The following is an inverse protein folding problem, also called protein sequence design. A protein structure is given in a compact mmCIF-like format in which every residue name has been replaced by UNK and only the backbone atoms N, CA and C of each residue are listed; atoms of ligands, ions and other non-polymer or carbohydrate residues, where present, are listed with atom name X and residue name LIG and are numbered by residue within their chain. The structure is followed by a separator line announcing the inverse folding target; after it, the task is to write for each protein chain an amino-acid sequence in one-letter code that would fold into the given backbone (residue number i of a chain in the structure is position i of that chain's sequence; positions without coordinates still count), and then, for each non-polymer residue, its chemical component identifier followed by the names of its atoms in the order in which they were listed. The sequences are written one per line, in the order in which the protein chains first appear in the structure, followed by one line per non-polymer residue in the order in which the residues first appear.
data_IF_309775504628
#
_entry.id   IF_309775504628
#
_cell.length_a   1.000
_cell.length_b   1.000
_cell.length_c   1.000
_cell.angle_alpha   90.00
_cell.angle_beta   90.00
_cell.angle_gamma   90.00
#
_symmetry.space_group_name_H-M   'P 1'
#
loop_
_entity.id
_entity.type
_entity.pdbx_description
1 polymer ?
#
# COMPACT_ATOMS: atom_id res chain seq x y z
N UNK A 1 23.00 55.43 -25.61
CA UNK A 1 22.31 53.99 -26.37
C UNK A 1 22.62 53.00 -25.41
N UNK A 2 23.73 53.12 -24.52
CA UNK A 2 24.34 51.72 -23.78
C UNK A 2 23.82 51.72 -22.28
N UNK A 3 22.79 52.49 -21.44
CA UNK A 3 22.29 52.12 -20.81
C UNK A 3 20.47 51.33 -20.95
N UNK A 4 20.65 51.50 -21.54
CA UNK A 4 18.57 50.65 -22.33
C UNK A 4 19.00 49.08 -22.10
N UNK A 5 20.14 48.63 -22.82
CA UNK A 5 20.64 47.26 -22.95
C UNK A 5 20.96 46.56 -21.07
N UNK A 6 21.13 47.33 -20.78
CA UNK A 6 21.77 46.59 -19.41
C UNK A 6 19.85 46.17 -18.51
N UNK A 7 19.03 46.48 -18.45
CA UNK A 7 17.96 46.88 -17.75
C UNK A 7 17.16 45.19 -18.78
N UNK A 8 17.21 45.19 -19.80
CA UNK A 8 16.67 44.02 -20.57
C UNK A 8 17.35 42.75 -19.97
N UNK A 9 18.31 42.48 -19.94
CA UNK A 9 18.96 41.63 -19.63
C UNK A 9 18.96 41.11 -18.25
N UNK A 10 18.96 42.06 -17.28
CA UNK A 10 18.41 41.44 -15.86
C UNK A 10 16.81 41.23 -15.52
N UNK A 11 15.97 41.51 -16.29
CA UNK A 11 14.32 40.98 -15.87
C UNK A 11 14.17 39.39 -16.77
N UNK A 12 15.50 39.16 -17.91
CA UNK A 12 15.39 38.11 -18.51
C UNK A 12 16.12 36.97 -17.33
N UNK A 13 16.65 37.25 -16.82
CA UNK A 13 17.45 36.18 -15.45
C UNK A 13 16.86 36.72 -14.40
N UNK A 14 15.19 37.16 -14.06
CA UNK A 14 14.38 36.92 -13.17
C UNK A 14 13.16 35.67 -13.24
N UNK A 15 13.24 35.29 -14.68
CA UNK A 15 12.20 34.85 -15.57
C UNK A 15 12.40 33.06 -15.53
N UNK A 16 14.50 32.96 -15.22
CA UNK A 16 14.72 31.76 -15.34
C UNK A 16 14.34 31.06 -14.18
N UNK A 17 14.59 31.65 -12.82
CA UNK A 17 14.87 31.15 -11.43
C UNK A 17 13.07 30.77 -10.68
N UNK A 18 12.16 31.28 -11.41
CA UNK A 18 10.66 31.34 -10.81
C UNK A 18 9.88 29.72 -11.54
N UNK A 19 10.21 28.84 -11.87
CA UNK A 19 10.19 27.39 -12.42
C UNK A 19 10.92 26.67 -11.07
N UNK A 20 10.62 26.48 -10.06
CA UNK A 20 10.67 25.89 -9.06
C UNK A 20 9.42 24.92 -9.36
N UNK A 21 9.68 23.67 -10.40
CA UNK A 21 8.87 22.94 -10.93
C UNK A 21 7.61 22.62 -9.74
N UNK A 22 6.44 22.45 -9.99
CA UNK A 22 5.60 22.07 -9.19
C UNK A 22 6.07 20.39 -8.87
N UNK A 23 6.35 19.63 -7.64
CA UNK A 23 6.49 18.69 -7.43
C UNK A 23 5.54 17.68 -7.68
N UNK A 24 4.97 16.82 -8.58
CA UNK A 24 3.56 16.54 -8.66
C UNK A 24 3.61 15.73 -7.53
N UNK A 25 2.48 15.19 -6.79
CA UNK A 25 2.44 14.38 -5.58
C UNK A 25 2.64 12.84 -5.86
N UNK A 26 3.16 12.42 -4.91
CA UNK A 26 2.93 11.28 -4.77
C UNK A 26 2.40 10.52 -4.76
N UNK A 27 1.56 9.36 -5.30
CA UNK A 27 0.49 8.75 -4.44
C UNK A 27 1.02 7.35 -3.92
N UNK A 28 2.38 6.97 -4.00
CA UNK A 28 2.51 5.82 -3.48
C UNK A 28 3.96 5.33 -3.99
N UNK A 29 3.85 4.09 -4.06
CA UNK A 29 5.02 3.13 -5.05
C UNK A 29 4.52 2.21 -5.45
N UNK A 30 5.14 1.63 -6.79
CA UNK A 30 4.46 0.27 -7.34
C UNK A 30 5.98 -0.56 -7.29
N UNK A 31 6.02 -2.00 -7.44
CA UNK A 31 6.93 -3.38 -7.39
C UNK A 31 6.69 -3.26 -8.97
N UNK A 32 7.77 -3.10 -9.97
CA UNK A 32 7.45 -3.22 -11.63
C UNK A 32 8.10 -4.92 -11.39
N UNK A 33 7.66 -5.77 -13.03
CA UNK A 33 8.18 -7.38 -13.24
C UNK A 33 9.58 -7.62 -12.60
N UNK A 34 10.57 -6.55 -12.73
CA UNK A 34 11.50 -6.76 -12.43
C UNK A 34 11.86 -6.78 -10.81
N UNK A 35 10.90 -6.38 -9.87
CA UNK A 35 11.20 -6.73 -8.46
C UNK A 35 11.94 -5.41 -8.32
N UNK A 36 11.69 -4.37 -8.88
CA UNK A 36 12.26 -2.95 -8.03
C UNK A 36 10.85 -2.25 -7.87
N UNK A 37 11.32 -1.47 -7.01
CA UNK A 37 10.35 -0.36 -6.46
C UNK A 37 10.43 0.82 -6.97
N UNK A 38 9.54 1.62 -7.42
CA UNK A 38 9.02 2.75 -8.23
C UNK A 38 8.74 3.68 -7.83
N UNK A 39 8.93 4.98 -6.84
CA UNK A 39 7.79 5.94 -6.65
C UNK A 39 6.71 6.07 -7.69
N UNK A 40 5.41 6.12 -7.85
CA UNK A 40 4.54 6.41 -8.36
C UNK A 40 4.00 7.78 -8.00
N UNK A 41 3.83 8.48 -9.28
CA UNK A 41 3.79 10.22 -9.11
C UNK A 41 2.08 10.33 -10.04
N UNK A 42 1.75 11.34 -9.84
CA UNK A 42 0.75 11.73 -11.01
C UNK A 42 -0.66 12.12 -9.93
N UNK A 43 -1.53 12.72 -11.15
CA UNK A 43 -2.99 13.41 -10.82
C UNK A 43 -3.79 12.38 -11.94
N UNK A 44 -4.99 12.39 -11.45
CA UNK A 44 -5.80 11.31 -11.73
C UNK A 44 -6.05 11.50 -13.59
N UNK A 45 -5.75 10.08 -14.13
CA UNK A 45 -4.95 10.06 -15.79
C UNK A 45 -4.03 10.31 -16.14
N UNK A 46 -2.77 11.08 -15.57
CA UNK A 46 -1.49 11.46 -15.81
C UNK A 46 -0.81 10.70 -14.22
N UNK A 47 -0.34 9.92 -14.99
CA UNK A 47 1.07 9.03 -13.94
C UNK A 47 2.22 8.29 -14.59
N UNK A 48 3.25 8.68 -13.71
CA UNK A 48 4.83 8.40 -13.72
C UNK A 48 5.81 7.83 -13.03
N UNK A 49 5.74 6.84 -13.41
CA UNK A 49 7.21 6.13 -12.73
C UNK A 49 8.98 6.85 -12.46
N UNK A 50 8.74 6.81 -11.07
CA UNK A 50 10.48 7.42 -10.70
C UNK A 50 11.38 6.45 -10.66
N UNK A 51 12.54 7.23 -10.26
CA UNK A 51 13.44 6.42 -10.35
C UNK A 51 13.65 5.12 -9.44
N UNK A 52 14.19 3.74 -9.97
CA UNK A 52 14.40 2.94 -8.68
C UNK A 52 14.68 3.46 -7.04
N UNK A 53 13.99 3.23 -6.14
CA UNK A 53 14.26 3.34 -4.79
C UNK A 53 14.71 1.83 -4.18
N UNK A 54 14.47 0.77 -4.53
CA UNK A 54 15.02 -0.53 -4.34
C UNK A 54 14.91 -1.53 -5.10
N UNK A 55 15.59 -2.83 -5.40
CA UNK A 55 15.39 -4.07 -5.53
C UNK A 55 15.06 -5.04 -4.98
N UNK A 56 14.81 -6.36 -5.93
CA UNK A 56 14.58 -7.69 -5.20
C UNK A 56 13.67 -7.56 -4.02
N UNK A 57 12.10 -7.02 -4.57
CA UNK A 57 10.59 -6.81 -3.71
C UNK A 57 10.57 -8.32 -3.65
N UNK A 58 10.06 -8.58 -2.47
CA UNK A 58 9.30 -10.10 -2.59
C UNK A 58 8.03 -9.90 -2.15
N UNK A 59 7.84 -8.53 -1.22
CA UNK A 59 6.52 -8.03 -0.55
C UNK A 59 6.80 -6.65 -0.83
N UNK A 60 5.48 -6.12 -0.63
CA UNK A 60 5.86 -4.73 -0.46
C UNK A 60 4.20 -3.42 -0.83
N UNK A 61 4.73 -2.55 0.49
CA UNK A 61 3.57 -1.89 0.72
C UNK A 61 3.88 -0.28 0.80
N UNK A 62 2.85 0.74 0.53
CA UNK A 62 3.70 1.85 0.77
C UNK A 62 2.10 3.00 1.42
N UNK A 63 2.50 4.00 2.28
CA UNK A 63 1.63 5.08 2.25
C UNK A 63 1.89 6.27 1.78
N UNK A 64 1.47 7.50 2.23
CA UNK A 64 1.51 8.54 1.57
C UNK A 64 3.23 9.08 1.71
N UNK A 65 3.60 8.51 2.81
CA UNK A 65 4.70 8.97 3.60
C UNK A 65 5.77 8.04 4.24
N UNK A 66 5.49 6.60 4.12
CA UNK A 66 7.07 5.28 3.78
C UNK A 66 6.15 4.66 3.43
N UNK A 67 7.18 4.00 2.75
CA UNK A 67 7.53 2.59 1.81
C UNK A 67 7.97 1.47 2.36
N UNK A 68 7.52 0.05 2.83
CA UNK A 68 8.40 -0.96 3.12
C UNK A 68 8.18 -1.97 2.08
N UNK A 69 9.38 -2.58 2.24
CA UNK A 69 9.55 -3.60 1.46
C UNK A 69 10.50 -4.76 1.66
N UNK A 70 9.68 -5.91 1.77
CA UNK A 70 10.29 -7.01 2.03
C UNK A 70 10.91 -7.73 1.24
N UNK A 71 12.53 -8.22 1.41
CA UNK A 71 13.43 -8.42 0.51
C UNK A 71 13.68 -10.19 0.84
N UNK A 72 14.42 -10.91 0.41
CA UNK A 72 14.47 -12.25 1.16
C UNK A 72 14.77 -12.81 1.94
N UNK A 73 15.43 -11.87 2.73
CA UNK A 73 16.50 -11.57 3.82
C UNK A 73 15.74 -10.25 5.02
N UNK A 74 15.44 -9.61 4.51
CA UNK A 74 14.82 -8.31 5.60
C UNK A 74 13.73 -7.45 5.20
N UNK A 75 13.13 -7.00 6.09
CA UNK A 75 12.30 -5.91 6.14
C UNK A 75 12.84 -4.49 5.89
N UNK A 76 12.81 -3.41 4.67
CA UNK A 76 13.23 -2.63 4.58
C UNK A 76 12.49 -1.33 4.77
N UNK A 77 12.45 -0.28 5.41
CA UNK A 77 11.31 0.95 5.58
C UNK A 77 12.15 2.09 4.64
N UNK A 78 11.43 3.30 3.70
CA UNK A 78 12.10 4.34 3.39
C UNK A 78 11.05 5.08 3.79
N UNK A 79 11.63 6.35 3.89
CA UNK A 79 10.82 7.14 3.69
C UNK A 79 9.97 8.04 2.23
N UNK A 80 9.54 9.33 2.42
CA UNK A 80 8.99 9.80 1.11
C UNK A 80 10.32 10.43 0.20
N UNK A 81 11.15 10.52 0.80
CA UNK A 81 12.36 10.98 -0.41
C UNK A 81 13.32 9.78 -0.49
N UNK A 82 12.84 8.72 0.15
CA UNK A 82 13.23 7.43 -0.26
C UNK A 82 14.55 6.68 0.63
N UNK A 83 14.89 7.52 1.49
CA UNK A 83 15.99 7.10 2.41
C UNK A 83 15.45 6.42 3.72
N UNK A 84 16.70 5.22 3.90
CA UNK A 84 16.31 4.20 4.89
C UNK A 84 16.16 4.83 6.17
N UNK A 85 14.94 4.27 6.73
CA UNK A 85 14.00 4.48 8.24
C UNK A 85 14.17 3.60 8.73
N UNK A 86 15.74 3.82 9.76
CA UNK A 86 15.62 2.70 11.29
C UNK A 86 16.39 1.82 10.63
N UNK A 87 16.53 0.34 11.34
CA UNK A 87 17.55 -0.74 10.85
C UNK A 87 16.64 -1.74 9.80
N UNK A 88 17.28 -2.40 9.20
CA UNK A 88 16.57 -3.83 8.41
C UNK A 88 16.46 -4.41 9.73
N UNK A 89 15.41 -5.20 9.40
CA UNK A 89 14.40 -6.27 10.49
C UNK A 89 15.08 -7.66 9.13
N UNK A 90 15.59 -8.61 10.23
CA UNK A 90 16.03 -9.63 9.24
C UNK A 90 14.89 -10.49 9.40
N UNK A 91 14.22 -11.04 8.19
CA UNK A 91 13.01 -11.81 8.15
C UNK A 91 12.83 -12.74 6.83
N UNK A 92 12.65 -14.29 6.95
CA UNK A 92 12.17 -14.71 5.50
C UNK A 92 10.99 -15.05 4.79
N UNK A 93 10.49 -15.21 3.61
CA UNK A 93 9.71 -15.21 2.81
C UNK A 93 8.87 -13.98 2.92
N UNK A 94 7.49 -14.37 2.00
CA UNK A 94 6.69 -13.22 2.39
C UNK A 94 6.09 -12.08 3.33
N UNK A 95 5.71 -11.00 2.95
CA UNK A 95 5.09 -10.36 4.32
C UNK A 95 4.18 -9.76 3.55
N UNK A 96 2.70 -9.27 4.80
CA UNK A 96 1.59 -8.06 4.69
C UNK A 96 2.37 -6.82 5.39
N UNK A 97 1.91 -5.73 5.23
CA UNK A 97 2.15 -4.98 5.92
C UNK A 97 0.91 -3.97 6.19
N UNK A 98 0.87 -3.38 7.17
CA UNK A 98 -0.24 -2.28 7.57
C UNK A 98 0.34 -0.88 8.35
N UNK A 99 -0.21 -0.21 8.06
CA UNK A 99 0.35 1.26 8.23
C UNK A 99 -0.92 1.89 9.37
N UNK A 100 -0.33 2.85 10.05
CA UNK A 100 -1.57 3.44 10.84
C UNK A 100 -2.29 4.93 9.90
N UNK A 101 -3.58 5.15 10.54
CA UNK A 101 -3.95 6.24 9.76
C UNK A 101 -3.34 7.32 9.52
N UNK A 102 -2.09 7.83 10.31
CA UNK A 102 -1.16 9.00 10.36
C UNK A 102 -0.02 8.67 8.93
N UNK A 103 -0.10 7.47 8.45
CA UNK A 103 1.03 6.76 7.38
C UNK A 103 2.11 6.07 7.40
N UNK A 104 2.69 6.18 9.31
CA UNK A 104 3.22 5.50 9.67
C UNK A 104 3.11 4.00 9.70
N UNK A 105 4.36 3.16 9.26
CA UNK A 105 4.17 1.54 9.67
C UNK A 105 3.47 1.58 10.91
N UNK A 106 2.67 0.18 10.96
CA UNK A 106 2.63 -0.68 12.19
C UNK A 106 3.22 -1.74 12.65
N UNK A 107 2.38 -2.54 11.52
CA UNK A 107 2.00 -3.84 11.48
C UNK A 107 3.24 -4.68 10.28
N UNK A 108 3.94 -5.54 10.29
CA UNK A 108 4.17 -6.62 9.27
C UNK A 108 3.99 -8.51 9.80
N UNK A 109 3.10 -8.67 8.90
CA UNK A 109 2.70 -10.30 9.38
C UNK A 109 3.81 -11.24 7.96
N UNK A 110 4.32 -12.15 8.90
CA UNK A 110 5.19 -12.96 8.15
C UNK A 110 4.36 -14.27 7.54
N UNK A 111 3.85 -14.73 6.41
CA UNK A 111 2.98 -15.01 5.91
C UNK A 111 3.65 -16.58 6.18
N UNK A 112 5.19 -16.89 5.79
CA UNK A 112 5.60 -17.97 6.20
C UNK A 112 5.70 -18.73 7.54
N UNK A 113 5.90 -18.14 8.42
CA UNK A 113 6.17 -18.32 10.07
C UNK A 113 4.80 -17.75 10.98
N UNK A 114 4.06 -17.25 10.17
CA UNK A 114 2.90 -16.71 11.18
C UNK A 114 3.44 -15.64 12.21
N UNK A 115 3.81 -15.13 11.93
CA UNK A 115 4.83 -14.37 12.86
C UNK A 115 4.15 -12.85 12.98
N UNK A 116 3.63 -12.07 13.96
CA UNK A 116 3.35 -10.96 13.60
C UNK A 116 4.40 -10.20 14.21
N UNK A 117 5.14 -8.79 13.61
CA UNK A 117 6.03 -7.86 13.93
C UNK A 117 5.16 -6.32 14.12
N UNK A 118 5.57 -5.53 15.35
CA UNK A 118 5.55 -4.35 15.19
C UNK A 118 6.30 -2.88 15.20
N UNK A 119 5.72 -2.27 14.61
CA UNK A 119 7.10 -1.17 14.19
C UNK A 119 7.43 -0.29 15.73
N UNK A 120 8.45 -0.19 15.73
CA UNK A 120 9.00 1.00 17.32
C UNK A 120 9.63 1.95 17.16
N UNK A 121 9.47 2.71 15.63
CA UNK A 121 10.10 3.89 14.87
C UNK A 121 11.56 3.55 14.57
N UNK A 122 12.36 2.22 15.15
CA UNK A 122 13.51 2.10 14.51
C UNK A 122 14.08 0.73 13.92
N UNK A 123 12.62 0.25 13.72
CA UNK A 123 12.81 -1.52 13.01
C UNK A 123 11.66 -2.58 13.69
N UNK A 124 11.10 -3.01 13.07
CA UNK A 124 9.96 -4.01 13.43
C UNK A 124 10.51 -4.95 14.40
N UNK A 125 9.46 -5.39 15.34
CA UNK A 125 9.96 -6.29 16.52
C UNK A 125 8.72 -7.31 16.48
N UNK A 126 9.50 -9.05 17.13
CA UNK A 126 8.41 -9.79 16.98
C UNK A 126 7.21 -9.37 18.27
N UNK A 127 5.74 -9.77 18.03
CA UNK A 127 4.54 -9.60 18.90
C UNK A 127 3.96 -10.89 19.19
N UNK A 128 3.87 -11.63 20.27
CA UNK A 128 3.06 -12.87 20.46
C UNK A 128 1.48 -12.07 19.90
N UNK A 129 1.23 -13.38 19.03
CA UNK A 129 -0.60 -13.20 18.53
C UNK A 129 -1.04 -14.80 19.39
N UNK A 130 -2.57 -14.50 19.47
CA UNK A 130 -3.13 -15.94 19.11
C UNK A 130 -3.15 -16.85 18.42
N UNK A 131 -2.30 -17.04 17.77
CA UNK A 131 -2.02 -18.23 16.67
C UNK A 131 -3.80 -18.56 15.89
N UNK A 132 -4.05 -19.24 16.85
CA UNK A 132 -5.20 -20.14 17.00
C UNK A 132 -6.28 -19.65 16.85
N UNK A 133 -6.72 -18.45 16.91
CA UNK A 133 -7.61 -16.95 16.39
C UNK A 133 -7.69 -17.42 15.01
N UNK A 134 -6.01 -17.08 14.66
CA UNK A 134 -6.03 -16.84 13.05
C UNK A 134 -6.09 -18.06 11.97
N UNK A 135 -6.51 -19.14 12.28
CA UNK A 135 -6.83 -20.78 12.06
C UNK A 135 -7.64 -20.21 10.08
N UNK A 136 -6.39 -20.44 9.64
CA UNK A 136 -6.47 -19.95 7.92
C UNK A 136 -5.33 -19.65 7.14
N UNK A 137 -5.79 -19.12 5.95
CA UNK A 137 -4.53 -18.36 5.54
C UNK A 137 -5.11 -16.82 5.92
N UNK A 138 -3.68 -15.83 6.15
CA UNK A 138 -4.10 -14.35 6.63
C UNK A 138 -3.74 -13.92 5.12
N UNK A 139 -4.68 -12.89 4.44
CA UNK A 139 -4.96 -12.51 3.32
C UNK A 139 -4.85 -11.03 3.37
N UNK A 140 -4.45 -10.24 4.22
CA UNK A 140 -4.90 -8.97 4.47
C UNK A 140 -4.88 -8.89 5.90
N UNK A 141 -4.03 -7.54 6.45
CA UNK A 141 -3.32 -6.86 7.60
C UNK A 141 -3.59 -5.35 7.25
N UNK A 142 -4.45 -4.74 8.64
CA UNK A 142 -4.94 -3.45 8.72
C UNK A 142 -4.30 -2.81 9.90
N UNK A 143 -4.56 -1.85 10.36
CA UNK A 143 -3.66 -0.78 11.58
C UNK A 143 -4.91 -0.26 12.07
N UNK A 144 -5.91 -0.35 12.56
CA UNK A 144 -7.09 0.49 12.49
C UNK A 144 -6.59 1.49 13.75
N UNK A 145 -5.57 1.17 15.00
CA UNK A 145 -5.10 1.84 15.40
C UNK A 145 -3.49 1.52 15.97
N UNK A 146 -2.86 1.65 16.78
CA UNK A 146 -1.16 1.57 17.18
C UNK A 146 -1.37 0.11 18.27
N UNK A 147 -2.61 0.00 18.81
CA UNK A 147 -2.47 -1.24 19.37
C UNK A 147 -3.48 -2.80 18.59
N UNK A 148 -4.25 -2.52 17.74
CA UNK A 148 -4.70 -3.58 17.22
C UNK A 148 -4.41 -3.68 15.85
N UNK A 149 -4.51 -5.20 15.46
CA UNK A 149 -3.85 -5.85 14.52
C UNK A 149 -5.18 -6.21 13.91
N UNK A 150 -5.93 -6.11 12.92
CA UNK A 150 -7.28 -6.36 11.95
C UNK A 150 -6.80 -7.40 10.67
N UNK A 151 -7.12 -8.80 10.66
CA UNK A 151 -6.78 -9.66 9.99
C UNK A 151 -7.90 -9.94 8.80
N UNK A 152 -7.77 -10.04 7.50
CA UNK A 152 -8.98 -10.78 6.71
C UNK A 152 -8.22 -12.17 6.57
N UNK A 153 -8.39 -13.08 7.06
CA UNK A 153 -8.54 -14.56 7.39
C UNK A 153 -9.54 -15.18 5.90
N UNK A 154 -9.08 -15.91 5.70
CA UNK A 154 -9.39 -16.94 4.89
C UNK A 154 -9.37 -18.11 5.26
N UNK A 155 -10.46 -18.96 5.43
CA UNK A 155 -11.41 -20.40 6.11
C UNK A 155 -11.89 -21.22 5.13
N UNK A 156 -11.25 -21.87 4.17
CA UNK A 156 -12.12 -22.74 3.29
C UNK A 156 -12.42 -21.59 2.00
N UNK A 157 -13.51 -21.12 2.19
CA UNK A 157 -14.08 -20.38 1.22
C UNK A 157 -14.91 -19.36 1.96
N UNK A 158 -14.66 -19.33 3.21
CA UNK A 158 -14.93 -17.82 3.80
C UNK A 158 -13.53 -16.94 3.77
N UNK A 159 -14.16 -15.33 4.15
CA UNK A 159 -13.70 -15.09 4.56
C UNK A 159 -14.06 -14.13 5.91
N UNK A 160 -12.79 -14.03 7.48
CA UNK A 160 -13.33 -13.64 8.30
C UNK A 160 -12.37 -12.69 8.77
N UNK A 161 -13.58 -11.71 9.43
CA UNK A 161 -12.46 -10.51 9.90
C UNK A 161 -11.81 -10.91 11.26
N UNK A 162 -10.87 -10.71 11.90
CA UNK A 162 -9.91 -10.87 13.14
C UNK A 162 -9.35 -9.81 13.67
N UNK A 163 -9.47 -9.25 14.98
CA UNK A 163 -8.81 -8.07 14.86
C UNK A 163 -8.47 -8.52 16.64
N UNK A 164 -7.67 -8.45 16.24
CA UNK A 164 -6.26 -9.09 17.91
C UNK A 164 -5.72 -7.47 18.40
N UNK A 165 -5.74 -7.59 19.80
CA UNK A 165 -5.18 -6.28 20.62
C UNK A 165 -3.62 -6.76 20.59
N UNK A 166 -2.48 -6.00 20.24
CA UNK A 166 -1.11 -6.32 20.59
C UNK A 166 -0.80 -6.03 21.79
N UNK A 167 -1.55 -5.65 22.70
CA UNK A 167 -1.21 -5.56 24.17
C UNK A 167 -1.17 -6.13 25.18
N UNK A 168 -2.11 -7.24 24.95
CA UNK A 168 -2.72 -8.40 25.46
C UNK A 168 -2.86 -9.51 25.22
N UNK A 169 -2.44 -9.51 23.99
CA UNK A 169 -3.02 -11.01 23.03
C UNK A 169 -4.34 -11.36 22.62
N UNK A 170 -5.37 -10.41 22.78
CA UNK A 170 -6.71 -10.72 22.88
C UNK A 170 -7.66 -10.62 21.69
N UNK A 171 -8.16 -11.14 21.16
CA UNK A 171 -8.98 -10.91 19.97
C UNK A 171 -10.22 -10.31 20.73
N UNK A 172 -10.06 -8.98 19.90
CA UNK A 172 -11.26 -8.28 20.71
C UNK A 172 -12.52 -8.28 19.45
N UNK A 173 -12.44 -8.70 18.14
CA UNK A 173 -13.43 -8.67 17.59
C UNK A 173 -13.23 -9.66 16.99
N UNK A 174 -14.17 -10.44 16.24
CA UNK A 174 -14.21 -11.51 15.51
C UNK A 174 -15.43 -11.82 14.38
N UNK A 175 -15.55 -11.81 13.15
CA UNK A 175 -17.02 -12.03 12.32
C UNK A 175 -16.68 -12.72 10.94
N UNK A 176 -17.57 -13.43 10.77
CA UNK A 176 -17.29 -13.59 9.37
C UNK A 176 -17.81 -12.47 8.57
N UNK A 177 -17.27 -12.23 7.38
CA UNK A 177 -17.69 -11.43 5.99
C UNK A 177 -18.48 -12.16 4.84
N UNK A 178 -19.54 -12.77 4.54
CA UNK A 178 -20.34 -13.11 4.02
C UNK A 178 -20.28 -12.58 2.48
N UNK A 179 -20.18 -13.06 1.79
CA UNK A 179 -20.11 -12.44 0.20
C UNK A 179 -18.73 -12.01 -0.08
N UNK A 180 -17.68 -11.55 0.98
CA UNK A 180 -16.39 -10.74 0.77
C UNK A 180 -16.10 -12.68 0.08
N UNK A 181 -14.84 -12.20 -1.05
CA UNK A 181 -14.08 -13.24 -1.79
C UNK A 181 -12.41 -12.58 -1.85
N UNK A 182 -11.83 -13.61 -1.90
CA UNK A 182 -10.49 -13.27 -2.11
C UNK A 182 -9.96 -12.89 -3.93
N UNK A 183 -9.40 -12.24 -4.22
CA UNK A 183 -8.51 -11.35 -3.47
C UNK A 183 -9.41 -10.29 -2.67
N UNK A 184 -8.75 -9.77 -1.45
CA UNK A 184 -9.62 -8.52 -0.31
C UNK A 184 -8.40 -8.05 0.24
N UNK A 185 -9.27 -6.82 0.90
CA UNK A 185 -7.89 -5.84 1.20
C UNK A 185 -8.63 -4.90 2.25
N UNK A 186 -8.72 -5.09 3.57
CA UNK A 186 -8.98 -4.67 4.48
C UNK A 186 -8.47 -3.70 5.03
N UNK A 187 -9.12 -1.99 5.13
CA UNK A 187 -8.55 -0.91 5.26
C UNK A 187 -8.90 -0.61 6.97
N UNK A 188 -8.11 0.70 7.31
CA UNK A 188 -8.41 0.72 8.90
C UNK A 188 -9.24 1.37 9.24
N UNK A 189 -10.17 1.56 9.03
CA UNK A 189 -12.09 1.89 8.53
C UNK A 189 -12.91 1.00 9.05
N UNK A 190 -12.13 -0.42 8.79
CA UNK A 190 -12.62 -1.39 8.45
C UNK A 190 -13.81 -1.70 7.37
N UNK A 191 -13.58 -0.76 6.28
CA UNK A 191 -14.16 -0.92 5.25
C UNK A 191 -12.97 -2.07 4.52
N UNK A 192 -13.76 -3.04 3.72
CA UNK A 192 -13.10 -3.99 2.93
C UNK A 192 -13.30 -3.98 1.27
N UNK A 193 -12.11 -3.64 0.55
CA UNK A 193 -12.31 -4.27 -1.12
C UNK A 193 -11.68 -5.16 -1.45
N UNK A 194 -13.08 -5.96 -2.75
CA UNK A 194 -13.04 -7.24 -2.57
C UNK A 194 -12.96 -7.14 -4.03
N UNK A 195 -13.05 -8.63 -4.54
CA UNK A 195 -13.05 -8.75 -6.30
C UNK A 195 -14.79 -9.57 -6.18
N UNK A 196 -15.38 -9.31 -6.53
CA UNK A 196 -16.87 -9.68 -6.87
C UNK A 196 -17.17 -10.04 -8.10
N UNK A 197 -17.87 -10.83 -8.73
CA UNK A 197 -18.03 -11.85 -10.27
C UNK A 197 -17.84 -10.84 -11.21
N UNK A 198 -18.49 -9.24 -11.02
CA UNK A 198 -18.42 -8.90 -12.45
C UNK A 198 -17.48 -7.35 -12.29
N UNK A 199 -17.48 -6.76 -11.14
CA UNK A 199 -17.21 -5.76 -10.30
C UNK A 199 -16.03 -6.39 -9.64
N UNK A 200 -15.32 -4.92 -8.84
CA UNK A 200 -14.78 -4.80 -7.60
C UNK A 200 -16.01 -4.32 -6.50
N UNK A 201 -16.23 -4.50 -5.30
CA UNK A 201 -16.77 -4.21 -4.67
C UNK A 201 -16.18 -3.37 -3.31
N UNK A 202 -16.14 -2.52 -2.87
CA UNK A 202 -16.14 -1.82 -1.87
C UNK A 202 -17.08 -1.86 -0.66
N UNK A 203 -17.02 -2.53 0.40
CA UNK A 203 -17.90 -3.01 1.73
C UNK A 203 -17.93 -1.65 2.79
N UNK A 204 -18.25 -1.20 3.25
CA UNK A 204 -17.77 -0.35 4.62
C UNK A 204 -18.26 -1.18 5.23
N UNK A 205 -17.78 -0.51 6.87
CA UNK A 205 -17.58 -0.82 8.55
C UNK A 205 -18.66 -1.57 8.89
N UNK A 206 -20.35 -0.69 8.34
CA UNK A 206 -21.38 -1.31 8.53
C UNK A 206 -22.49 -2.40 7.21
N UNK A 207 -21.47 -2.88 6.36
CA UNK A 207 -21.76 -3.80 5.15
C UNK A 207 -22.27 -3.15 4.43
N UNK A 208 -22.64 -1.68 4.44
CA UNK A 208 -23.18 -1.53 3.00
C UNK A 208 -21.87 -1.00 1.65
N UNK A 209 -22.26 -1.85 0.74
CA UNK A 209 -21.82 -2.29 -0.27
C UNK A 209 -21.45 -1.00 -1.62
N UNK A 210 -20.70 -0.83 -2.38
CA UNK A 210 -20.96 -0.08 -3.62
C UNK A 210 -19.66 -0.84 -4.83
N UNK A 211 -20.24 -1.46 -5.57
CA UNK A 211 -19.70 -1.59 -6.71
C UNK A 211 -18.76 -0.36 -7.85
N UNK A 212 -17.80 -1.13 -8.38
CA UNK A 212 -16.99 -0.31 -8.95
C UNK A 212 -16.68 -1.04 -10.09
N UNK A 213 -16.76 -0.25 -11.54
CA UNK A 213 -16.82 -0.93 -12.67
C UNK A 213 -15.11 -1.33 -12.78
N UNK A 214 -15.48 -2.59 -13.31
CA UNK A 214 -13.45 -2.89 -13.28
C UNK A 214 -14.22 -4.30 -14.65
N UNK A 215 -13.29 -4.28 -15.78
CA UNK A 215 -12.96 -5.72 -16.61
C UNK A 215 -12.06 -5.97 -16.57
N UNK A 216 -11.57 -6.90 -15.31
CA UNK A 216 -9.86 -8.06 -15.35
C UNK A 216 -9.90 -8.90 -14.30
N UNK A 217 -9.00 -9.10 -13.99
CA UNK A 217 -9.17 -10.62 -12.95
C UNK A 217 -8.29 -10.05 -11.84
N UNK A 218 -8.81 -9.14 -11.33
CA UNK A 218 -7.71 -9.10 -10.01
C UNK A 218 -6.99 -10.03 -8.87
N UNK A 219 -5.73 -10.12 -8.84
CA UNK A 219 -5.20 -10.97 -8.68
C UNK A 219 -4.60 -11.06 -7.11
N UNK A 220 -4.04 -9.43 -6.80
CA UNK A 220 -3.68 -8.66 -5.47
C UNK A 220 -4.28 -6.96 -5.74
N UNK A 221 -4.56 -6.65 -4.34
CA UNK A 221 -4.80 -5.17 -4.04
C UNK A 221 -3.44 -4.92 -2.78
N UNK A 222 -2.83 -3.86 -3.37
CA UNK A 222 -2.45 -2.97 -2.51
C UNK A 222 -2.27 -1.74 -1.74
N UNK A 223 -2.75 -1.55 -1.04
CA UNK A 223 -2.82 0.02 -0.38
C UNK A 223 -1.71 1.03 -0.99
N UNK A 224 -1.88 2.30 -1.21
CA UNK A 224 -1.11 3.16 -1.50
C UNK A 224 -1.20 4.28 -0.82
N UNK A 225 -1.66 5.45 -1.24
CA UNK A 225 -1.63 6.21 -0.30
C UNK A 225 -3.57 6.52 0.04
N UNK A 226 -3.80 7.02 1.00
CA UNK A 226 -5.45 7.11 2.07
C UNK A 226 -6.69 6.76 0.53
N UNK A 227 -6.79 7.02 -0.03
CA UNK A 227 -7.81 7.32 -1.49
C UNK A 227 -7.40 6.73 -2.79
N UNK A 228 -5.89 5.60 -2.74
CA UNK A 228 -6.03 5.27 -3.83
C UNK A 228 -5.06 3.34 -3.47
N UNK A 229 -5.82 2.60 -4.47
CA UNK A 229 -5.42 1.41 -4.62
C UNK A 229 -4.63 0.53 -5.47
N UNK A 230 -3.55 0.12 -5.55
CA UNK A 230 -2.71 -0.56 -6.87
C UNK A 230 -3.65 -2.49 -6.98
N UNK A 231 -4.42 -2.31 -8.35
CA UNK A 231 -4.64 -3.62 -8.90
C UNK A 231 -3.71 -4.39 -9.16
N UNK A 232 -3.38 -5.39 -8.96
CA UNK A 232 -2.39 -6.26 -9.93
C UNK A 232 -3.43 -7.14 -10.65
N UNK A 233 -3.65 -7.03 -11.93
CA UNK A 233 -4.14 -7.88 -12.65
C UNK A 233 -3.72 -8.66 -13.30
N UNK A 234 -4.41 -10.11 -13.83
CA UNK A 234 -3.43 -11.21 -13.85
C UNK A 234 -3.77 -11.47 -15.49
N UNK A 235 -4.96 -10.56 -16.15
CA UNK A 235 -5.28 -10.95 -17.25
C UNK A 235 -6.40 -9.79 -17.65
N UNK A 236 -5.77 -9.26 -18.92
CA UNK A 236 -3.99 -8.92 -18.50
C UNK A 236 -3.33 -8.68 -18.36
N UNK A 237 -2.16 -9.12 -17.91
CA UNK A 237 -1.02 -8.64 -16.73
C UNK A 237 -1.13 -6.99 -17.12
N UNK A 238 -1.55 -6.18 -16.02
CA UNK A 238 -1.35 -4.88 -16.12
C UNK A 238 -1.35 -4.29 -14.43
N UNK A 239 -1.10 -3.36 -14.29
CA UNK A 239 -0.70 -2.69 -12.71
C UNK A 239 -1.35 -1.63 -12.89
N UNK A 240 -2.93 -1.31 -12.38
CA UNK A 240 -4.31 -0.13 -12.11
C UNK A 240 -4.32 0.43 -10.84
N UNK A 241 -4.38 1.73 -11.17
CA UNK A 241 -4.54 2.58 -10.06
C UNK A 241 -5.86 2.98 -9.74
N UNK A 242 -6.41 2.12 -8.34
CA UNK A 242 -7.82 2.69 -8.20
C UNK A 242 -8.47 3.69 -7.54
N UNK A 243 -8.85 4.69 -7.27
CA UNK A 243 -9.55 5.81 -7.07
C UNK A 243 -10.62 5.43 -6.08
N UNK A 244 -10.47 4.70 -4.70
CA UNK A 244 -11.57 4.54 -4.21
C UNK A 244 -12.82 6.02 -3.91
N UNK A 245 -12.67 6.88 -3.34
CA UNK A 245 -13.61 7.67 -3.46
C UNK A 245 -14.39 8.11 -4.71
N UNK A 246 -14.00 8.23 -6.23
CA UNK A 246 -14.44 8.25 -7.19
C UNK A 246 -14.92 6.38 -7.94
N UNK A 247 -13.79 5.50 -7.48
CA UNK A 247 -14.13 4.40 -7.95
C UNK A 247 -13.75 4.27 -9.46
N UNK A 248 -12.92 5.25 -10.20
CA UNK A 248 -12.17 5.48 -11.38
C UNK A 248 -10.63 4.41 -11.28
N UNK A 249 -10.88 3.92 -12.26
CA UNK A 249 -9.77 2.74 -12.35
C UNK A 249 -9.07 3.38 -13.64
N UNK A 250 -7.78 3.41 -13.14
CA UNK A 250 -6.57 3.82 -14.13
C UNK A 250 -5.64 3.09 -14.48
N UNK A 251 -5.01 2.65 -15.63
CA UNK A 251 -3.92 2.03 -16.41
C UNK A 251 -2.67 2.57 -15.76
N UNK A 252 -1.48 2.07 -15.34
CA UNK A 252 -0.43 2.68 -15.01
C UNK A 252 0.63 2.09 -16.41
N UNK A 253 1.82 3.22 -16.36
CA UNK A 253 2.61 3.04 -17.37
C UNK A 253 3.16 1.91 -17.11
N UNK A 254 3.39 1.15 -18.32
CA UNK A 254 4.77 -0.35 -18.09
C UNK A 254 5.94 0.43 -17.70
N UNK A 255 7.21 -0.27 -17.44
CA UNK A 255 7.90 0.17 -17.04
C UNK A 255 8.77 -0.60 -18.46
N UNK A 256 9.12 0.17 -19.83
CA UNK A 256 9.80 -0.53 -20.59
C UNK A 256 11.11 -0.84 -20.51
N UNK A 257 11.13 -2.18 -20.27
CA UNK A 257 13.06 -2.36 -20.48
C UNK A 257 14.02 -1.60 -21.29
#
# INVERSE_FOLDING_TARGET
MLARCMTVLALAGMIASAQSGLTPPRIGSVRDSAGNVRPLFGISGNFWLGEKIAADGVSFASSGSYSILKTARAILVYDALGDLVGRPTPAAGSALFAFTSAGSPAFAWLQDSGELLRWNGQGFQPRSVNAAALNGTVISLSAPDSSTAAFLVQRGTEIWRVDISVLNDAVVFSANLPGVTAPALLFDDGSVLYAGESALVLRNGQGVERAISYSGTAVQFTPLRSDWVLIDNGQPPAHLALRLSTGAVFELPEVTR
#
